data_IF_656881674669
#
_entry.id   IF_656881674669
#
_cell.length_a   1.000
_cell.length_b   1.000
_cell.length_c   1.000
_cell.angle_alpha   90.00
_cell.angle_beta   90.00
_cell.angle_gamma   90.00
#
_symmetry.space_group_name_H-M   'P 1'
#
loop_
_entity.id
_entity.type
_entity.pdbx_description
1 polymer ?
#
# COMPACT_ATOMS: atom_id res chain seq x y z
N UNK A 1 -13.22 -9.88 -21.94
CA UNK A 1 -12.18 -8.94 -21.76
C UNK A 1 -11.35 -9.64 -20.36
N UNK A 2 -9.82 -9.49 -20.21
CA UNK A 2 -9.61 -9.84 -19.11
C UNK A 2 -8.89 -8.55 -18.76
N UNK A 3 -9.73 -8.30 -17.37
CA UNK A 3 -9.31 -6.86 -16.63
C UNK A 3 -7.61 -6.86 -16.28
N UNK A 4 -7.17 -8.23 -16.07
CA UNK A 4 -5.49 -8.11 -15.54
C UNK A 4 -4.55 -7.48 -16.85
N UNK A 5 -4.95 -7.63 -18.36
CA UNK A 5 -4.11 -7.45 -19.28
C UNK A 5 -3.73 -5.80 -19.38
N UNK A 6 -4.78 -4.97 -18.71
CA UNK A 6 -5.11 -3.50 -18.78
C UNK A 6 -4.56 -3.24 -17.74
N UNK A 7 -4.20 -3.87 -16.48
CA UNK A 7 -3.94 -2.90 -15.22
C UNK A 7 -2.53 -2.85 -14.92
N UNK A 8 -2.33 -1.83 -14.54
CA UNK A 8 -0.93 -1.37 -13.93
C UNK A 8 -0.85 -1.66 -12.81
N UNK A 9 0.60 -2.64 -12.43
CA UNK A 9 0.29 -3.16 -11.44
C UNK A 9 1.43 -2.58 -10.27
N UNK A 10 1.44 -2.13 -9.09
CA UNK A 10 2.61 -1.18 -8.62
C UNK A 10 3.56 -2.20 -8.04
N UNK A 11 4.71 -1.64 -7.45
CA UNK A 11 5.21 -3.06 -6.57
C UNK A 11 5.01 -2.73 -5.06
N UNK A 12 5.74 -3.44 -4.38
CA UNK A 12 5.59 -3.09 -2.70
C UNK A 12 3.82 -3.07 -2.04
N UNK A 13 4.19 -2.56 -0.86
CA UNK A 13 2.55 -2.03 -0.39
C UNK A 13 1.77 -1.04 -1.13
N UNK A 14 2.30 -0.67 -2.31
CA UNK A 14 1.35 -0.04 -3.24
C UNK A 14 0.43 -1.14 -4.31
N UNK A 15 0.86 -2.26 -4.06
CA UNK A 15 0.06 -3.46 -4.93
C UNK A 15 -1.38 -3.21 -4.69
N UNK A 16 -1.77 -3.15 -3.67
CA UNK A 16 -3.08 -3.45 -3.14
C UNK A 16 -4.13 -2.37 -3.63
N UNK A 17 -3.47 -0.70 -3.02
CA UNK A 17 -3.79 0.26 -3.76
C UNK A 17 -3.74 0.42 -4.97
N UNK A 18 -3.05 0.72 -5.14
CA UNK A 18 -2.84 0.81 -7.39
C UNK A 18 -3.67 -0.29 -7.43
N UNK A 19 -4.14 -1.67 -7.50
CA UNK A 19 -5.15 -2.22 -7.96
C UNK A 19 -6.19 -2.01 -7.95
N UNK A 20 -6.54 -1.92 -6.10
CA UNK A 20 -7.80 -1.05 -6.34
C UNK A 20 -8.22 0.06 -6.75
N UNK A 21 -7.71 0.82 -7.04
CA UNK A 21 -7.74 2.22 -7.75
C UNK A 21 -7.45 2.57 -9.32
N UNK A 22 -6.87 1.29 -10.04
CA UNK A 22 -6.98 0.88 -11.28
C UNK A 22 -8.29 0.29 -11.41
N UNK A 23 -9.25 -0.88 -10.67
CA UNK A 23 -10.13 -1.12 -10.38
C UNK A 23 -11.69 -0.01 -10.53
N UNK A 24 -10.89 0.95 -9.52
CA UNK A 24 -12.17 2.09 -9.33
C UNK A 24 -11.65 2.87 -10.55
N UNK A 25 -10.87 3.01 -11.12
CA UNK A 25 -10.87 4.09 -12.21
C UNK A 25 -11.53 3.45 -13.80
N UNK A 26 -11.48 2.18 -13.82
CA UNK A 26 -11.69 1.35 -14.89
C UNK A 26 -12.92 0.86 -15.10
N UNK A 27 -13.65 0.93 -13.77
CA UNK A 27 -14.83 -0.30 -13.27
C UNK A 27 -15.63 0.94 -12.99
N UNK A 28 -16.73 1.21 -13.46
CA UNK A 28 -18.32 1.29 -12.56
C UNK A 28 -18.87 0.65 -11.04
N UNK A 29 -19.04 0.93 -9.97
CA UNK A 29 -18.66 0.78 -8.25
C UNK A 29 -20.04 -0.19 -8.49
N UNK A 30 -20.69 -0.26 -9.06
CA UNK A 30 -21.72 -1.44 -9.37
C UNK A 30 -21.09 -3.01 -10.00
N UNK A 31 -19.77 -2.54 -10.11
CA UNK A 31 -19.22 -4.06 -10.76
C UNK A 31 -18.16 -4.38 -9.59
N UNK A 32 -17.75 -3.52 -8.42
CA UNK A 32 -17.13 -3.77 -7.80
C UNK A 32 -17.56 -4.63 -6.25
N UNK A 33 -17.53 -5.99 -5.90
CA UNK A 33 -17.92 -6.19 -4.63
C UNK A 33 -16.98 -6.72 -3.30
N UNK A 34 -17.55 -7.18 -2.40
CA UNK A 34 -16.40 -7.35 -1.50
C UNK A 34 -17.49 -8.39 -0.85
N UNK A 35 -16.49 -9.67 -0.71
CA UNK A 35 -17.24 -10.96 0.36
C UNK A 35 -16.69 -11.29 1.21
N UNK A 36 -17.38 -11.87 2.01
CA UNK A 36 -16.92 -12.37 3.56
C UNK A 36 -16.01 -13.66 3.23
N UNK A 37 -14.90 -13.90 3.93
CA UNK A 37 -14.35 -15.29 3.06
C UNK A 37 -14.14 -16.06 4.43
N UNK A 38 -14.23 -15.39 5.35
CA UNK A 38 -13.96 -16.18 7.01
C UNK A 38 -14.67 -15.64 7.99
N UNK A 39 -15.06 -16.57 9.00
CA UNK A 39 -15.59 -15.81 10.52
C UNK A 39 -14.17 -15.51 11.43
N UNK A 40 -13.46 -16.16 11.15
CA UNK A 40 -11.80 -15.50 11.79
C UNK A 40 -10.88 -15.82 10.73
N UNK A 41 -10.41 -14.69 10.87
CA UNK A 41 -9.26 -14.11 10.11
C UNK A 41 -8.07 -14.21 11.24
N UNK A 42 -6.83 -14.79 11.02
CA UNK A 42 -5.99 -14.80 11.70
C UNK A 42 -5.09 -13.65 11.15
N UNK A 43 -4.10 -13.09 11.35
CA UNK A 43 -3.13 -12.34 10.32
C UNK A 43 -1.93 -12.35 11.36
N UNK A 44 -0.72 -12.34 10.95
CA UNK A 44 0.51 -11.96 11.65
C UNK A 44 0.49 -10.43 11.97
N UNK A 45 0.25 -10.47 12.69
CA UNK A 45 0.43 -9.03 13.76
C UNK A 45 2.33 -8.55 13.41
N UNK A 46 2.75 -7.13 13.05
CA UNK A 46 3.53 -6.48 13.06
C UNK A 46 3.77 -5.29 13.98
N UNK A 47 5.52 -5.30 14.34
CA UNK A 47 5.38 -4.42 15.31
C UNK A 47 5.61 -2.91 14.47
N UNK A 48 4.73 -2.01 15.82
CA UNK A 48 4.86 -0.42 14.93
C UNK A 48 5.92 -0.08 14.74
N UNK A 49 7.22 -0.14 15.17
CA UNK A 49 8.50 0.08 14.50
C UNK A 49 8.91 1.51 15.30
N UNK A 50 8.38 2.30 15.92
CA UNK A 50 8.63 3.62 16.03
C UNK A 50 10.28 4.06 15.53
N UNK A 51 11.23 3.25 16.20
CA UNK A 51 12.51 3.81 16.07
C UNK A 51 13.17 3.28 14.99
N UNK A 52 12.70 2.29 14.27
CA UNK A 52 13.43 1.87 12.82
C UNK A 52 11.65 2.18 11.88
N UNK A 53 11.93 3.01 10.93
CA UNK A 53 10.90 3.71 10.25
C UNK A 53 10.97 2.67 8.93
N UNK A 54 12.53 1.73 8.65
CA UNK A 54 12.29 0.72 7.41
C UNK A 54 11.54 -0.38 8.02
N UNK A 55 11.02 -0.83 8.86
CA UNK A 55 10.47 -2.09 9.59
C UNK A 55 8.80 -1.97 9.73
N UNK A 56 8.46 -2.56 10.07
CA UNK A 56 6.53 -3.05 10.34
C UNK A 56 6.02 -1.91 10.05
N UNK A 57 4.96 -1.49 10.88
CA UNK A 57 4.11 -0.61 10.30
C UNK A 57 4.18 1.09 9.95
N UNK A 58 5.60 1.00 11.03
CA UNK A 58 5.62 2.42 10.11
C UNK A 58 6.70 2.13 9.00
N UNK A 59 7.66 1.66 8.08
CA UNK A 59 7.36 0.80 6.76
C UNK A 59 6.27 0.94 5.68
N UNK A 60 5.19 0.27 6.43
CA UNK A 60 4.24 -0.06 5.84
C UNK A 60 3.56 1.23 5.37
N UNK A 61 3.67 2.00 6.70
CA UNK A 61 2.42 3.60 6.19
C UNK A 61 2.79 4.51 5.06
N UNK A 62 4.27 4.36 5.32
CA UNK A 62 5.25 5.06 4.41
C UNK A 62 5.03 4.70 3.11
N UNK A 63 5.34 3.60 2.99
CA UNK A 63 4.82 2.92 1.25
C UNK A 63 3.67 3.20 0.53
N UNK A 64 2.60 2.84 1.70
CA UNK A 64 1.64 3.43 1.33
C UNK A 64 0.68 5.05 0.80
N UNK A 65 0.94 5.74 1.75
CA UNK A 65 1.12 7.06 1.61
C UNK A 65 2.19 7.77 0.10
N UNK A 66 3.04 7.22 0.17
CA UNK A 66 3.63 7.48 -1.25
C UNK A 66 2.82 6.47 -2.63
N UNK A 67 2.07 5.96 -2.36
CA UNK A 67 1.90 5.29 -3.05
C UNK A 67 0.45 5.85 -3.88
N UNK A 68 -0.60 6.81 -2.31
CA UNK A 68 -1.79 7.50 -2.53
C UNK A 68 -1.39 8.47 -3.51
N UNK A 69 -0.06 9.47 -2.76
CA UNK A 69 0.03 10.76 -3.09
C UNK A 69 0.64 10.28 -4.95
N UNK A 70 1.04 9.55 -5.18
CA UNK A 70 1.71 9.24 -6.72
C UNK A 70 0.17 9.12 -7.67
N UNK A 71 -0.48 8.38 -7.03
CA UNK A 71 -1.91 8.02 -7.71
C UNK A 71 -2.51 9.06 -7.91
N UNK A 72 -2.57 10.12 -6.83
CA UNK A 72 -3.23 10.81 -7.02
C UNK A 72 -2.61 12.00 -7.88
N UNK A 73 -1.52 12.41 -8.42
CA UNK A 73 -0.68 12.96 -8.56
C UNK A 73 -0.95 12.86 -10.31
N UNK A 74 -1.05 11.68 -10.50
CA UNK A 74 -1.48 10.98 -12.18
C UNK A 74 -2.86 11.30 -12.41
N UNK A 75 -3.39 11.42 -11.32
CA UNK A 75 -5.17 11.97 -11.37
C UNK A 75 -5.12 13.42 -11.67
N UNK A 76 -4.55 14.70 -11.69
CA UNK A 76 -4.52 15.61 -11.75
C UNK A 76 -4.24 16.49 -10.70
N UNK A 77 -4.08 15.73 -8.84
CA UNK A 77 -3.83 16.19 -8.28
C UNK A 77 -2.91 16.98 -7.93
N UNK A 78 -2.96 18.12 -7.21
CA UNK A 78 -1.79 19.30 -7.21
C UNK A 78 -0.94 19.36 -5.36
N UNK A 79 0.61 18.49 -5.37
CA UNK A 79 0.52 18.44 -3.93
C UNK A 79 1.27 19.37 -3.51
N UNK A 80 1.80 20.09 -2.27
CA UNK A 80 2.58 21.34 -2.24
C UNK A 80 2.87 20.77 -0.60
N UNK A 81 3.55 21.49 0.09
CA UNK A 81 3.96 21.26 1.63
C UNK A 81 3.00 21.38 2.29
N UNK A 82 2.05 22.95 2.11
CA UNK A 82 0.91 23.07 2.71
C UNK A 82 -0.10 21.82 2.45
N UNK A 83 -0.48 21.10 1.84
CA UNK A 83 -0.88 19.98 1.60
C UNK A 83 -1.07 19.35 2.37
N UNK A 84 0.05 18.71 2.55
CA UNK A 84 0.65 17.86 3.22
C UNK A 84 0.53 17.87 4.90
N UNK A 85 0.75 19.39 5.17
CA UNK A 85 0.51 19.67 6.48
C UNK A 85 -1.09 19.56 7.00
N UNK A 86 -1.93 20.13 5.84
CA UNK A 86 -3.26 19.98 6.32
C UNK A 86 -3.83 18.67 6.13
N UNK A 87 -2.91 17.56 5.14
CA UNK A 87 -3.45 15.97 5.35
C UNK A 87 -3.31 15.10 6.57
N UNK A 88 -1.78 16.03 6.93
CA UNK A 88 -1.54 15.33 8.59
C UNK A 88 -2.18 16.06 9.93
N UNK A 89 -2.82 17.13 9.52
CA UNK A 89 -3.66 17.43 10.27
C UNK A 89 -4.94 17.08 10.98
N UNK A 90 -5.47 16.66 9.16
CA UNK A 90 -6.86 16.41 9.20
C UNK A 90 -7.21 14.62 10.16
N UNK A 91 -5.88 13.98 9.34
CA UNK A 91 -5.53 12.36 10.39
C UNK A 91 -5.42 12.88 11.68
N UNK A 92 -4.53 12.97 12.09
CA UNK A 92 -4.67 13.39 13.45
C UNK A 92 -5.46 13.28 14.09
N UNK A 93 -6.45 14.56 13.32
CA UNK A 93 -8.04 15.39 14.22
C UNK A 93 -9.08 13.67 14.09
N UNK A 94 -9.22 13.12 13.28
CA UNK A 94 -10.21 11.96 13.14
C UNK A 94 -9.36 10.75 13.42
N UNK A 95 -8.35 10.46 13.27
CA UNK A 95 -7.94 9.20 14.30
C UNK A 95 -7.72 9.54 15.97
N UNK A 96 -7.88 10.89 16.64
CA UNK A 96 -8.42 10.92 17.78
C UNK A 96 -9.64 10.73 18.01
N UNK A 97 -10.42 11.07 17.11
CA UNK A 97 -11.84 10.71 17.18
C UNK A 97 -12.03 9.09 17.27
N UNK A 98 -11.51 8.26 16.36
CA UNK A 98 -11.52 6.94 16.37
C UNK A 98 -11.00 6.27 17.77
N UNK A 99 -9.98 7.10 18.03
CA UNK A 99 -9.30 6.50 19.66
C UNK A 99 -10.20 6.39 20.48
N UNK A 100 -11.24 7.27 20.65
CA UNK A 100 -11.86 7.95 22.06
C UNK A 100 -13.10 6.85 21.11
N UNK A 101 -13.68 6.76 20.38
CA UNK A 101 -14.63 5.72 19.46
C UNK A 101 -14.18 4.50 20.27
N UNK A 102 -13.15 3.65 19.89
CA UNK A 102 -12.59 2.45 19.83
C UNK A 102 -12.13 2.37 21.53
N UNK A 103 -11.76 2.97 22.21
CA UNK A 103 -12.08 2.72 23.59
C UNK A 103 -13.21 2.46 24.66
N UNK A 104 -14.33 3.32 24.01
CA UNK A 104 -15.95 2.97 24.63
C UNK A 104 -16.46 1.92 23.66
N UNK A 105 -16.14 1.64 22.80
CA UNK A 105 -16.40 0.42 22.52
C UNK A 105 -15.50 -1.43 22.91
N UNK A 106 -14.49 -0.84 23.27
CA UNK A 106 -13.50 -1.83 24.29
C UNK A 106 -14.46 -1.74 25.15
N UNK A 107 -14.52 -0.78 26.00
CA UNK A 107 -14.76 -0.69 27.38
C UNK A 107 -16.63 -1.60 27.38
N UNK A 108 -17.38 -1.41 26.66
CA UNK A 108 -18.46 -2.20 26.08
C UNK A 108 -18.09 -3.24 26.36
N UNK A 109 -17.27 -4.28 25.40
CA UNK A 109 -17.39 -5.49 25.36
C UNK A 109 -16.47 -5.72 26.58
N UNK A 110 -15.85 -5.28 27.18
CA UNK A 110 -14.91 -5.65 28.59
C UNK A 110 -13.23 -6.10 28.06
N UNK A 111 -12.86 -5.26 26.86
CA UNK A 111 -11.77 -5.39 26.02
C UNK A 111 -10.83 -4.36 26.83
N UNK A 112 -9.37 -4.82 26.92
CA UNK A 112 -8.49 -3.65 27.65
C UNK A 112 -7.93 -3.10 26.39
N UNK A 113 -8.24 -1.96 26.77
CA UNK A 113 -7.75 -0.82 25.27
C UNK A 113 -6.33 0.08 25.77
N UNK A 114 -5.28 0.08 25.26
CA UNK A 114 -4.24 0.66 25.32
C UNK A 114 -4.26 2.14 25.06
N UNK A 115 -4.66 3.11 25.46
CA UNK A 115 -5.05 4.21 24.68
C UNK A 115 -4.10 5.42 24.32
N UNK A 116 -2.59 4.91 25.31
CA UNK A 116 -1.53 5.21 25.06
C UNK A 116 -1.15 4.78 23.85
N UNK A 117 -0.69 3.35 23.61
CA UNK A 117 -0.60 2.76 22.35
C UNK A 117 -0.71 3.52 21.13
N UNK A 118 -1.94 3.55 21.41
CA UNK A 118 -2.61 3.61 20.25
C UNK A 118 -2.23 5.45 19.80
N UNK A 119 -2.32 5.97 20.77
CA UNK A 119 -2.00 8.00 20.41
C UNK A 119 -1.05 8.30 19.95
N UNK A 120 0.29 6.72 20.50
CA UNK A 120 2.17 6.45 19.60
C UNK A 120 1.63 6.18 18.29
N UNK A 121 0.97 5.44 17.88
CA UNK A 121 0.89 4.75 16.88
C UNK A 121 -0.02 5.82 15.92
N UNK A 122 -0.34 6.42 16.00
CA UNK A 122 -1.27 7.60 15.44
C UNK A 122 0.02 9.12 15.19
N UNK A 123 0.52 9.49 16.44
CA UNK A 123 1.60 10.49 16.36
C UNK A 123 2.67 9.93 14.85
N UNK A 124 2.72 8.52 15.28
CA UNK A 124 4.23 8.13 14.21
C UNK A 124 3.65 8.12 12.52
N UNK A 125 2.66 7.57 12.49
CA UNK A 125 1.69 7.34 10.99
C UNK A 125 1.63 8.91 10.35
N UNK A 126 1.12 9.88 11.72
CA UNK A 126 1.11 11.32 11.54
C UNK A 126 2.34 12.19 10.50
N UNK A 127 3.59 11.40 11.13
CA UNK A 127 5.19 12.02 11.29
C UNK A 127 5.41 10.99 9.18
N UNK A 128 4.77 9.78 9.21
CA UNK A 128 5.02 9.26 8.19
C UNK A 128 4.43 10.03 6.97
N UNK A 129 3.03 10.65 7.09
CA UNK A 129 2.54 11.10 6.00
C UNK A 129 3.45 12.16 5.73
N UNK A 130 4.00 13.01 6.99
CA UNK A 130 4.75 14.05 6.28
C UNK A 130 5.90 13.97 5.48
N UNK A 131 6.44 13.10 6.10
CA UNK A 131 8.02 12.45 5.50
C UNK A 131 8.02 11.88 4.24
N UNK A 132 6.51 11.17 3.73
CA UNK A 132 5.90 10.77 2.38
C UNK A 132 5.61 11.43 1.46
N UNK A 133 5.28 12.82 2.20
CA UNK A 133 5.18 13.70 1.24
C UNK A 133 6.44 14.87 0.74
N UNK A 134 7.25 15.07 1.94
CA UNK A 134 8.90 15.60 1.76
C UNK A 134 9.11 14.37 0.31
N UNK A 135 9.61 13.13 0.52
CA UNK A 135 10.01 12.26 -0.37
C UNK A 135 9.42 12.34 -1.72
N UNK A 136 8.28 12.45 -1.90
CA UNK A 136 7.34 13.16 -3.09
C UNK A 136 7.94 14.24 -3.67
N UNK A 137 8.08 15.30 -2.68
CA UNK A 137 8.53 16.56 -3.73
C UNK A 137 10.17 16.72 -3.97
N UNK A 138 10.70 16.03 -3.32
CA UNK A 138 12.36 15.74 -3.36
C UNK A 138 12.82 15.07 -4.57
N UNK A 139 11.83 13.72 -5.00
CA UNK A 139 12.16 13.22 -6.46
C UNK A 139 10.79 13.18 -6.95
N UNK A 140 10.75 13.96 -7.95
CA UNK A 140 9.81 13.99 -9.39
C UNK A 140 10.12 13.18 -9.69
N UNK A 141 10.92 12.38 -10.24
CA UNK A 141 11.39 11.34 -11.64
C UNK A 141 10.70 10.13 -10.78
N UNK A 142 10.64 10.02 -9.84
CA UNK A 142 10.53 8.38 -9.20
C UNK A 142 9.41 7.96 -9.93
N UNK A 143 9.65 7.00 -11.17
CA UNK A 143 9.13 6.38 -11.58
C UNK A 143 7.70 5.41 -11.20
N UNK A 144 6.49 5.53 -10.80
CA UNK A 144 5.48 5.40 -9.39
C UNK A 144 5.50 3.52 -9.92
N UNK A 145 5.25 3.28 -11.21
CA UNK A 145 5.51 2.03 -11.30
C UNK A 145 6.44 1.13 -11.75
N UNK A 146 6.61 0.16 -11.67
CA UNK A 146 7.50 -0.83 -12.93
C UNK A 146 7.15 -0.84 -14.14
N UNK A 147 7.82 -1.27 -14.94
CA UNK A 147 7.87 -1.29 -16.36
C UNK A 147 6.52 -2.12 -16.88
N UNK A 148 5.47 -1.65 -17.83
CA UNK A 148 4.55 -2.70 -17.98
C UNK A 148 5.16 -4.04 -19.01
N UNK A 149 4.77 -5.23 -18.97
CA UNK A 149 5.10 -5.92 -19.96
C UNK A 149 5.44 -5.41 -21.28
N UNK A 150 3.96 -4.79 -21.47
CA UNK A 150 4.36 -4.14 -23.33
C UNK A 150 5.76 -3.41 -23.16
N UNK A 151 6.18 -2.68 -22.53
CA UNK A 151 7.33 -1.93 -22.33
C UNK A 151 8.97 -2.75 -22.36
N UNK A 152 8.29 -3.79 -21.22
CA UNK A 152 9.24 -4.77 -20.83
C UNK A 152 9.72 -5.59 -22.53
N UNK A 153 8.71 -6.33 -23.13
CA UNK A 153 8.83 -6.87 -24.32
C UNK A 153 9.10 -6.13 -24.92
N UNK A 154 8.98 -4.55 -25.30
CA UNK A 154 9.60 -3.81 -26.42
C UNK A 154 11.00 -3.70 -26.33
N UNK A 155 11.60 -3.77 -24.99
CA UNK A 155 12.94 -3.63 -24.72
C UNK A 155 13.89 -4.44 -25.16
N UNK A 156 13.48 -6.14 -24.41
CA UNK A 156 13.93 -7.19 -24.41
C UNK A 156 12.80 -8.20 -25.32
N UNK A 157 12.96 -8.39 -26.35
CA UNK A 157 11.75 -8.79 -27.51
C UNK A 157 11.71 -10.34 -26.82
N UNK A 158 12.58 -11.04 -26.44
CA UNK A 158 13.06 -12.55 -26.36
C UNK A 158 12.39 -12.90 -24.55
N UNK A 159 12.44 -11.80 -23.72
CA UNK A 159 12.10 -12.24 -22.16
C UNK A 159 10.94 -13.18 -21.91
N UNK A 160 10.22 -13.73 -22.63
CA UNK A 160 9.11 -14.59 -21.97
C UNK A 160 10.16 -15.78 -22.12
N UNK A 161 10.67 -15.58 -22.96
CA UNK A 161 11.27 -17.23 -23.51
C UNK A 161 12.69 -17.55 -22.28
N UNK A 162 13.79 -15.92 -22.05
CA UNK A 162 14.19 -16.38 -20.90
C UNK A 162 13.87 -16.86 -19.61
N UNK A 163 12.36 -16.14 -18.95
CA UNK A 163 11.65 -16.25 -18.12
C UNK A 163 11.54 -18.10 -18.04
N UNK A 164 11.19 -18.23 -19.13
CA UNK A 164 10.65 -20.07 -19.13
C UNK A 164 11.80 -20.77 -19.08
N UNK A 165 12.92 -20.92 -20.26
CA UNK A 165 14.02 -21.00 -19.93
C UNK A 165 14.49 -21.28 -18.06
N UNK A 166 14.64 -20.22 -17.74
CA UNK A 166 15.18 -19.42 -16.36
C UNK A 166 13.78 -21.06 -15.23
N UNK A 167 12.60 -20.81 -15.69
CA UNK A 167 11.90 -22.06 -14.98
C UNK A 167 12.11 -23.43 -15.13
N UNK A 168 12.38 -23.25 -16.43
CA UNK A 168 13.14 -25.09 -16.32
C UNK A 168 13.81 -26.02 -15.84
N UNK A 169 14.89 -24.52 -16.11
CA UNK A 169 16.42 -24.84 -15.34
C UNK A 169 16.42 -25.08 -14.00
N UNK A 170 15.74 -23.89 -13.13
CA UNK A 170 15.15 -24.64 -12.19
C UNK A 170 14.38 -25.80 -11.65
N UNK A 171 13.29 -25.88 -12.37
CA UNK A 171 12.34 -26.93 -11.84
C UNK A 171 13.97 -28.34 -12.38
N UNK A 172 14.54 -28.36 -12.90
CA UNK A 172 15.34 -29.82 -13.27
C UNK A 172 16.52 -29.45 -12.19
N UNK A 173 16.90 -28.30 -11.64
CA UNK A 173 17.89 -28.39 -10.58
C UNK A 173 17.32 -28.89 -9.27
N UNK A 174 16.22 -28.52 -9.04
CA UNK A 174 15.65 -28.54 -7.59
C UNK A 174 13.95 -29.98 -7.62
N UNK A 175 13.91 -30.40 -8.43
CA UNK A 175 12.73 -31.66 -8.59
C UNK A 175 13.75 -33.07 -8.17
N UNK A 176 13.15 -33.42 -7.20
CA UNK A 176 13.36 -34.64 -6.63
C UNK A 176 13.54 -35.50 -7.74
N UNK A 177 14.57 -36.39 -8.08
CA UNK A 177 14.45 -37.47 -9.13
C UNK A 177 13.90 -38.77 -8.79
N UNK A 178 12.67 -39.45 -8.89
CA UNK A 178 12.27 -40.39 -8.65
C UNK A 178 12.91 -41.50 -8.36
#
# INVERSE_FOLDING_TARGET
ASVINDLRIPSDWGLEIGVLSEMKRNYATNRLCQVDIANNYDHKHQDLSIDDKAKGLSRMSMDIAKAFFRKLATNGEVFSPEVFRTIKASYYRIALDFIDSYQNDAIINGLNYDRHTEEASVEMFASNIMEAGEHFLERPMDKPFIPSWNRVISAIPDILEQLKTAVEEDQAEYTPTK
#
